data_IF_356179359560
#
_entry.id   IF_356179359560
#
_cell.length_a   1.000
_cell.length_b   1.000
_cell.length_c   1.000
_cell.angle_alpha   90.00
_cell.angle_beta   90.00
_cell.angle_gamma   90.00
#
_symmetry.space_group_name_H-M   'P 1'
#
loop_
_entity.id
_entity.type
_entity.pdbx_description
1 polymer ?
#
# COMPACT_ATOMS: atom_id res chain seq x y z
N UNK A 1 -9.07 -11.77 -18.35
CA UNK A 1 -7.92 -10.83 -18.41
C UNK A 1 -7.51 -11.22 -16.76
N UNK A 2 -6.12 -11.84 -16.83
CA UNK A 2 -5.56 -12.23 -15.68
C UNK A 2 -4.87 -11.12 -14.97
N UNK A 3 -5.35 -10.46 -13.76
CA UNK A 3 -4.58 -9.67 -13.40
C UNK A 3 -3.54 -10.31 -12.40
N UNK A 4 -2.65 -9.49 -12.49
CA UNK A 4 -1.35 -9.85 -11.40
C UNK A 4 -1.26 -10.17 -9.91
N UNK A 5 -1.27 -10.83 -8.94
CA UNK A 5 -1.72 -10.71 -8.09
C UNK A 5 -0.35 -10.89 -7.09
N UNK A 6 0.60 -11.28 -8.17
CA UNK A 6 2.46 -11.14 -8.04
C UNK A 6 2.73 -9.52 -7.65
N UNK A 7 3.63 -8.97 -6.79
CA UNK A 7 4.33 -8.27 -7.25
C UNK A 7 5.83 -8.10 -7.95
N UNK A 8 5.74 -6.95 -9.02
CA UNK A 8 6.74 -6.88 -10.02
C UNK A 8 8.36 -6.80 -8.92
N UNK A 9 9.36 -6.98 -9.59
CA UNK A 9 10.63 -6.60 -9.17
C UNK A 9 11.03 -5.57 -8.09
N UNK A 10 10.65 -4.51 -8.89
CA UNK A 10 10.77 -2.92 -8.27
C UNK A 10 9.95 -2.92 -7.38
N UNK A 11 8.84 -3.66 -7.23
CA UNK A 11 7.54 -3.78 -6.05
C UNK A 11 8.18 -4.25 -4.95
N UNK A 12 8.95 -5.54 -4.94
CA UNK A 12 9.66 -6.10 -4.10
C UNK A 12 10.79 -5.71 -3.84
N UNK A 13 11.54 -4.95 -4.24
CA UNK A 13 12.91 -4.08 -4.03
C UNK A 13 12.33 -2.61 -2.99
N UNK A 14 11.05 -2.08 -3.28
CA UNK A 14 10.57 -1.24 -2.75
C UNK A 14 10.07 -1.96 -1.37
N UNK A 15 9.63 -3.04 -1.43
CA UNK A 15 9.26 -3.33 -0.04
C UNK A 15 10.08 -3.60 0.80
N UNK A 16 11.01 -4.43 0.48
CA UNK A 16 12.23 -4.56 1.36
C UNK A 16 12.57 -3.43 1.95
N UNK A 17 13.00 -2.36 1.28
CA UNK A 17 13.00 -0.95 1.59
C UNK A 17 12.50 -0.16 3.16
N UNK A 18 10.78 -0.64 2.82
CA UNK A 18 10.16 -0.33 3.41
C UNK A 18 10.34 -1.03 4.79
N UNK A 19 10.62 -2.15 4.67
CA UNK A 19 10.59 -3.39 5.62
C UNK A 19 12.04 -3.23 7.07
N UNK A 20 12.69 -2.41 6.23
CA UNK A 20 14.05 -2.09 6.90
C UNK A 20 13.44 -0.61 7.57
N UNK A 21 12.75 0.17 6.94
CA UNK A 21 12.46 1.08 7.46
C UNK A 21 10.95 1.48 8.91
N UNK A 22 10.53 0.29 8.71
CA UNK A 22 9.48 0.43 9.76
C UNK A 22 10.59 -0.53 10.94
N UNK A 23 11.35 -1.40 10.69
CA UNK A 23 12.18 -2.24 11.91
C UNK A 23 12.81 -0.62 12.92
N UNK A 24 12.70 0.45 12.49
CA UNK A 24 13.07 1.52 13.41
C UNK A 24 11.93 2.08 14.16
N UNK A 25 10.97 1.86 13.54
CA UNK A 25 9.78 2.73 14.56
C UNK A 25 8.84 2.33 15.75
N UNK A 26 9.36 2.73 16.40
CA UNK A 26 8.47 2.61 18.13
C UNK A 26 7.04 2.25 17.56
N UNK A 27 6.43 1.85 18.86
CA UNK A 27 4.77 1.16 18.44
C UNK A 27 3.96 2.29 18.28
N UNK A 28 4.59 3.44 18.91
CA UNK A 28 3.12 4.47 18.14
C UNK A 28 3.58 5.21 16.85
N UNK A 29 4.54 5.05 16.55
CA UNK A 29 5.05 5.54 15.20
C UNK A 29 5.03 4.14 14.31
N UNK A 30 4.83 3.09 14.59
CA UNK A 30 4.29 2.04 13.38
C UNK A 30 2.70 2.27 13.44
N UNK A 31 2.03 2.36 14.39
CA UNK A 31 0.48 2.47 14.50
C UNK A 31 -0.13 3.63 13.22
N UNK A 32 0.67 4.86 13.56
CA UNK A 32 0.40 6.32 12.87
C UNK A 32 0.45 5.65 11.39
N UNK A 33 1.62 5.14 11.02
CA UNK A 33 2.58 4.61 9.70
C UNK A 33 1.20 3.23 9.27
N UNK A 34 0.42 2.62 10.01
CA UNK A 34 -0.04 1.56 9.78
C UNK A 34 -1.91 2.19 9.21
N UNK A 35 -2.00 3.02 9.96
CA UNK A 35 -3.49 4.46 10.42
C UNK A 35 -3.49 4.98 8.95
N UNK A 36 -2.07 5.12 8.48
CA UNK A 36 -2.25 6.16 6.93
C UNK A 36 -1.69 5.40 6.07
N UNK A 37 -1.49 3.81 6.12
CA UNK A 37 -1.26 2.99 4.97
C UNK A 37 -2.74 2.81 4.43
N UNK A 38 -3.63 2.56 5.75
CA UNK A 38 -5.07 1.96 5.56
C UNK A 38 -5.93 2.97 4.87
N UNK A 39 -5.71 4.03 5.16
CA UNK A 39 -6.30 5.38 4.70
C UNK A 39 -6.17 5.31 3.40
N UNK A 40 -4.69 5.33 2.90
CA UNK A 40 -4.56 5.26 1.49
C UNK A 40 -4.97 3.89 0.28
N UNK A 41 -5.36 3.13 1.37
CA UNK A 41 -5.77 1.80 0.37
C UNK A 41 -6.91 2.34 0.23
N UNK A 42 -8.02 2.72 1.37
CA UNK A 42 -9.33 3.52 1.28
C UNK A 42 -9.64 4.03 -0.22
N UNK A 43 -8.35 5.09 0.03
CA UNK A 43 -8.73 6.31 -1.28
C UNK A 43 -8.35 5.64 -2.68
N UNK A 44 -7.48 4.37 -2.54
CA UNK A 44 -7.03 3.71 -4.03
C UNK A 44 -8.52 3.20 -4.44
N UNK A 45 -9.35 2.67 -3.55
CA UNK A 45 -10.21 1.85 -3.73
C UNK A 45 -11.40 2.87 -4.31
N UNK A 46 -11.52 3.64 -3.72
CA UNK A 46 -12.36 4.65 -4.00
C UNK A 46 -12.07 5.28 -5.38
N UNK A 47 -11.24 5.48 -5.36
CA UNK A 47 -10.80 5.82 -7.08
C UNK A 47 -10.67 4.97 -8.03
N UNK A 48 -10.51 3.74 -7.79
CA UNK A 48 -10.65 2.24 -8.39
C UNK A 48 -12.26 2.04 -8.69
N UNK A 49 -13.56 2.55 -7.70
CA UNK A 49 -14.78 2.54 -8.21
C UNK A 49 -15.37 3.77 -8.94
N UNK A 50 -14.54 5.09 -8.85
CA UNK A 50 -15.39 6.36 -9.43
C UNK A 50 -14.35 5.68 -10.67
N UNK A 51 -13.21 5.37 -10.68
CA UNK A 51 -12.90 4.91 -12.34
C UNK A 51 -13.88 4.33 -13.44
N UNK A 52 -14.93 2.93 -12.53
CA UNK A 52 -15.42 1.60 -12.66
C UNK A 52 -16.66 2.73 -12.92
N UNK A 53 -17.16 3.57 -12.76
CA UNK A 53 -18.36 4.10 -13.02
C UNK A 53 -18.51 5.38 -13.91
N UNK A 54 -17.27 5.50 -14.49
CA UNK A 54 -17.42 6.17 -15.71
C UNK A 54 -17.42 5.46 -16.94
N UNK A 55 -17.15 4.47 -17.10
CA UNK A 55 -17.29 3.34 -18.30
C UNK A 55 -18.17 3.00 -18.68
#
# INVERSE_FOLDING_TARGET
>A
MDIPMELNLEQKFNLKLYEEQIKGLNQEESNKLLLEVLRQLMVKDNMIKHLLKQT
#
